data_IF_859781037289
#
_entry.id   IF_859781037289
#
_cell.length_a   1.000
_cell.length_b   1.000
_cell.length_c   1.000
_cell.angle_alpha   90.00
_cell.angle_beta   90.00
_cell.angle_gamma   90.00
#
_symmetry.space_group_name_H-M   'P 1'
#
loop_
_entity.id
_entity.type
_entity.pdbx_description
1 polymer ?
#
# COMPACT_ATOMS: atom_id res chain seq x y z
N UNK A 1 32.86 4.50 14.03
CA UNK A 1 32.00 5.82 15.15
C UNK A 1 31.17 6.83 14.56
N UNK A 2 31.21 6.55 12.98
CA UNK A 2 29.94 7.94 12.71
C UNK A 2 28.73 7.03 12.60
N UNK A 3 28.74 5.71 12.72
CA UNK A 3 27.34 5.69 12.65
C UNK A 3 26.03 5.94 14.13
N UNK A 4 27.26 5.90 15.36
CA UNK A 4 26.19 7.21 16.33
C UNK A 4 26.34 8.58 16.58
N UNK A 5 26.71 8.96 14.92
CA UNK A 5 25.87 10.19 14.91
C UNK A 5 24.43 10.92 16.06
N UNK A 6 24.95 11.88 16.96
CA UNK A 6 23.47 12.22 17.95
C UNK A 6 22.28 11.33 17.40
N UNK A 7 21.92 10.18 18.28
CA UNK A 7 20.25 10.05 18.19
C UNK A 7 19.56 11.21 18.82
N UNK A 8 18.80 11.77 18.10
CA UNK A 8 18.37 12.77 18.45
C UNK A 8 17.40 12.59 19.91
N UNK A 9 18.14 13.14 21.29
CA UNK A 9 17.34 13.03 21.61
C UNK A 9 15.62 12.63 21.85
N UNK A 10 15.29 11.63 21.82
CA UNK A 10 13.49 11.36 22.17
C UNK A 10 13.07 12.30 22.83
N UNK A 11 12.43 13.49 23.02
CA UNK A 11 11.97 14.81 23.76
C UNK A 11 10.39 14.10 23.88
N UNK A 12 9.83 13.05 25.16
CA UNK A 12 9.01 13.07 25.12
C UNK A 12 7.50 14.01 25.49
N UNK A 13 7.32 14.97 24.40
CA UNK A 13 6.48 15.94 24.32
C UNK A 13 5.25 15.24 24.05
N UNK A 14 4.63 16.08 24.90
CA UNK A 14 2.90 15.08 24.69
C UNK A 14 2.23 15.51 23.34
N UNK A 15 2.88 16.29 22.51
CA UNK A 15 2.26 15.67 21.07
C UNK A 15 2.50 14.85 20.19
N UNK A 16 3.75 14.25 20.84
CA UNK A 16 4.45 13.08 20.42
C UNK A 16 3.90 12.03 20.95
N UNK A 17 3.48 11.95 22.06
CA UNK A 17 2.63 10.63 22.41
C UNK A 17 0.86 10.66 21.91
N UNK A 18 0.88 12.24 21.68
CA UNK A 18 -0.59 12.07 21.17
C UNK A 18 -0.79 11.39 19.87
N UNK A 19 0.39 11.83 19.16
CA UNK A 19 0.43 11.16 17.51
C UNK A 19 0.48 9.48 17.71
N UNK A 20 1.62 9.20 18.83
CA UNK A 20 2.20 7.37 18.75
C UNK A 20 0.56 7.12 19.29
N UNK A 21 0.13 7.49 20.09
CA UNK A 21 -1.49 7.03 20.56
C UNK A 21 -2.39 6.75 19.37
N UNK A 22 -2.76 8.44 18.96
CA UNK A 22 -3.34 8.31 17.18
C UNK A 22 -3.20 7.38 16.15
N UNK A 23 -2.06 7.04 16.12
CA UNK A 23 -0.91 6.26 15.16
C UNK A 23 -1.26 4.38 15.08
N UNK A 24 -1.27 4.37 16.78
CA UNK A 24 -1.21 3.24 16.55
C UNK A 24 -2.42 2.48 17.01
N UNK A 25 -3.21 3.36 17.52
CA UNK A 25 -5.15 2.85 18.09
C UNK A 25 -5.88 3.08 16.88
N UNK A 26 -6.28 4.49 16.81
CA UNK A 26 -6.72 4.99 15.32
C UNK A 26 -6.71 4.49 14.04
N UNK A 27 -4.95 4.56 13.67
CA UNK A 27 -4.69 4.24 12.34
C UNK A 27 -4.56 2.70 12.20
N UNK A 28 -3.54 2.08 12.84
CA UNK A 28 -3.67 0.62 12.75
C UNK A 28 -4.93 -0.23 13.13
N UNK A 29 -6.03 0.17 14.25
CA UNK A 29 -7.25 -0.50 14.48
C UNK A 29 -8.11 -0.52 13.03
N UNK A 30 -8.01 1.20 12.66
CA UNK A 30 -8.97 1.07 11.33
C UNK A 30 -8.20 0.03 10.19
N UNK A 31 -6.87 -0.11 9.95
CA UNK A 31 -5.88 -0.68 8.93
C UNK A 31 -6.43 -2.21 9.30
N UNK A 32 -5.87 -2.45 10.54
CA UNK A 32 -6.66 -3.80 11.00
C UNK A 32 -7.46 -4.45 10.84
N UNK A 33 -8.95 -3.77 11.33
CA UNK A 33 -10.13 -3.87 11.10
C UNK A 33 -10.62 -3.97 9.20
N UNK A 34 -10.02 -3.19 8.61
CA UNK A 34 -10.40 -3.10 7.21
C UNK A 34 -9.77 -4.58 6.73
N UNK A 35 -8.58 -4.76 6.88
CA UNK A 35 -7.53 -6.00 6.78
C UNK A 35 -8.41 -7.14 6.67
N UNK A 36 -8.98 -7.26 7.98
CA UNK A 36 -9.77 -8.12 8.72
C UNK A 36 -11.30 -8.80 8.08
N UNK A 37 -12.01 -7.94 7.90
CA UNK A 37 -13.31 -6.98 6.95
C UNK A 37 -13.20 -7.90 5.42
N UNK A 38 -12.14 -7.52 4.71
CA UNK A 38 -11.28 -8.00 3.66
C UNK A 38 -11.18 -9.52 3.65
N UNK A 39 -10.47 -9.61 4.54
CA UNK A 39 -10.48 -11.62 4.75
C UNK A 39 -11.43 -12.13 4.88
N UNK A 40 -12.76 -11.60 6.08
CA UNK A 40 -13.56 -12.46 5.48
C UNK A 40 -14.44 -12.56 4.37
N UNK A 41 -14.05 -11.15 3.71
CA UNK A 41 -15.41 -11.25 2.89
C UNK A 41 -14.94 -11.94 1.59
N UNK A 42 -13.72 -11.91 0.90
CA UNK A 42 -12.90 -12.61 -0.41
C UNK A 42 -11.88 -12.96 -0.14
N UNK A 43 -11.54 -14.31 -0.46
CA UNK A 43 -10.44 -15.43 -0.69
C UNK A 43 -9.26 -14.54 -1.08
N UNK A 44 -7.98 -15.06 -0.39
CA UNK A 44 -6.43 -14.56 -0.92
C UNK A 44 -6.20 -13.71 -1.77
N UNK A 45 -7.02 -13.70 -3.02
CA UNK A 45 -6.52 -12.86 -4.48
C UNK A 45 -7.05 -11.26 -4.02
N UNK A 46 -7.88 -10.73 -3.42
CA UNK A 46 -8.39 -9.25 -3.16
C UNK A 46 -7.11 -8.51 -2.14
N UNK A 47 -6.61 -9.12 -1.17
CA UNK A 47 -5.67 -8.52 -0.26
C UNK A 47 -4.27 -8.12 -1.00
N UNK A 48 -3.89 -8.73 -2.07
CA UNK A 48 -3.34 -8.08 -3.07
C UNK A 48 -3.55 -6.96 -3.89
N UNK A 49 -4.60 -6.66 -4.40
CA UNK A 49 -5.01 -5.69 -5.20
C UNK A 49 -5.42 -4.87 -3.91
N UNK A 50 -5.40 -4.45 -2.98
CA UNK A 50 -5.65 -3.34 -1.23
C UNK A 50 -4.06 -2.99 -1.90
N UNK A 51 -3.45 -3.99 -1.01
CA UNK A 51 -1.94 -3.65 -0.77
C UNK A 51 -1.07 -2.60 -2.59
N UNK A 52 -1.73 -3.12 -3.24
CA UNK A 52 -1.44 -2.29 -4.15
C UNK A 52 -2.33 -0.91 -4.79
N UNK A 53 -3.47 -0.84 -4.34
CA UNK A 53 -4.81 0.40 -4.26
C UNK A 53 -3.90 1.36 -3.52
N UNK A 54 -3.41 1.09 -1.95
CA UNK A 54 -2.96 2.05 -1.23
C UNK A 54 -1.86 3.16 -1.30
N UNK A 55 -0.34 2.50 -1.95
CA UNK A 55 0.09 3.74 -2.78
C UNK A 55 -0.34 4.34 -3.85
N UNK A 56 -1.47 3.90 -4.98
CA UNK A 56 -1.98 4.54 -5.56
C UNK A 56 -2.72 5.93 -5.58
N UNK A 57 -3.48 5.41 -4.28
CA UNK A 57 -4.68 6.28 -3.58
C UNK A 57 -3.51 7.60 -2.70
N UNK A 58 -2.31 6.76 -2.05
CA UNK A 58 -1.24 7.83 -1.53
C UNK A 58 -1.30 8.65 -2.25
N UNK A 59 -0.45 8.26 -3.66
CA UNK A 59 0.32 9.35 -4.72
C UNK A 59 -0.16 10.24 -5.52
N UNK A 60 -2.06 9.52 -5.68
CA UNK A 60 -2.84 10.36 -6.41
C UNK A 60 -3.22 11.65 -5.48
N UNK A 61 -3.61 11.44 -4.19
CA UNK A 61 -3.69 12.11 -3.20
C UNK A 61 -2.55 13.29 -3.09
N UNK A 62 -1.77 12.53 -3.29
CA UNK A 62 -0.66 13.63 -2.86
C UNK A 62 -0.23 14.70 -4.24
N UNK A 63 -0.11 14.02 -5.27
CA UNK A 63 -0.54 14.94 -6.38
C UNK A 63 -1.48 15.90 -6.39
N UNK A 64 -2.88 15.43 -5.73
CA UNK A 64 -4.10 16.48 -6.08
C UNK A 64 -4.03 17.65 -4.77
N UNK A 65 -3.10 16.92 -3.77
CA UNK A 65 -2.92 18.05 -2.47
C UNK A 65 -1.77 19.10 -2.64
N UNK A 66 -0.73 18.69 -3.54
CA UNK A 66 0.40 19.24 -3.63
C UNK A 66 0.67 21.19 -4.60
N UNK A 67 -0.53 20.82 -5.36
CA UNK A 67 -1.13 22.34 -5.62
C UNK A 67 0.16 23.13 -6.43
N UNK A 68 1.57 22.69 -6.49
CA UNK A 68 2.48 23.53 -6.60
C UNK A 68 3.25 22.33 -8.04
N UNK A 69 4.20 23.20 -8.31
CA UNK A 69 5.58 22.24 -9.26
C UNK A 69 5.66 20.86 -8.87
N UNK A 70 4.87 19.92 -9.46
CA UNK A 70 5.00 18.30 -9.23
C UNK A 70 6.41 18.41 -9.89
N UNK A 71 7.42 17.86 -9.27
CA UNK A 71 8.62 17.91 -9.42
C UNK A 71 8.41 16.36 -10.02
N UNK A 72 9.48 16.24 -11.23
CA UNK A 72 9.99 15.23 -12.45
C UNK A 72 10.07 13.73 -11.56
N UNK A 73 10.44 13.76 -10.39
CA UNK A 73 10.75 12.88 -9.58
C UNK A 73 9.42 12.34 -8.95
N UNK A 74 8.78 13.03 -8.48
CA UNK A 74 7.10 12.76 -8.15
C UNK A 74 6.26 11.87 -9.38
N UNK A 75 6.34 11.96 -10.74
CA UNK A 75 6.10 11.79 -11.69
C UNK A 75 6.88 10.60 -12.13
N UNK A 76 7.86 10.39 -11.86
CA UNK A 76 8.78 8.98 -11.97
C UNK A 76 8.77 7.95 -10.96
N UNK A 77 8.40 8.20 -9.41
CA UNK A 77 7.84 7.86 -8.35
C UNK A 77 6.15 6.96 -8.67
N UNK A 78 5.42 7.38 -9.46
CA UNK A 78 4.16 7.40 -9.34
C UNK A 78 4.06 6.72 -11.06
N UNK A 79 4.84 6.69 -11.61
CA UNK A 79 5.26 5.49 -12.88
C UNK A 79 5.58 4.70 -12.67
N UNK A 80 7.09 4.51 -11.66
CA UNK A 80 7.83 3.39 -11.16
C UNK A 80 6.43 2.43 -10.31
N UNK A 81 5.49 3.02 -9.17
CA UNK A 81 4.61 2.45 -8.75
C UNK A 81 3.54 1.39 -9.68
N UNK A 82 2.88 2.58 -10.61
CA UNK A 82 2.52 1.66 -11.65
C UNK A 82 2.60 0.95 -12.68
N UNK A 83 3.84 0.60 -13.21
CA UNK A 83 4.70 -0.41 -12.97
C UNK A 83 4.45 -1.40 -12.48
N UNK A 84 4.90 -1.24 -11.23
CA UNK A 84 4.93 -2.64 -10.15
C UNK A 84 3.16 -3.44 -9.52
N UNK A 85 2.57 -2.41 -10.45
CA UNK A 85 1.09 -2.75 -9.94
C UNK A 85 0.95 -3.75 -10.95
N UNK A 86 1.43 -3.01 -11.99
CA UNK A 86 1.03 -3.70 -13.83
C UNK A 86 1.40 -5.45 -13.15
N UNK A 87 2.71 -5.27 -13.17
CA UNK A 87 3.45 -6.87 -13.05
C UNK A 87 2.99 -7.43 -12.09
N UNK A 88 2.44 -6.57 -11.41
CA UNK A 88 1.57 -7.75 -9.76
C UNK A 88 0.09 -8.37 -10.52
N UNK A 89 -0.15 -7.74 -10.85
CA UNK A 89 -1.97 -7.83 -11.57
C UNK A 89 -1.85 -8.52 -13.04
N UNK A 90 -1.06 -8.77 -13.13
CA UNK A 90 -0.89 -10.07 -14.07
C UNK A 90 -1.21 -10.87 -14.60
N UNK A 91 -2.20 -10.81 -14.84
CA UNK A 91 -3.02 -12.49 -14.61
C UNK A 91 -2.18 -13.62 -15.35
N UNK A 92 -1.73 -14.33 -14.16
CA UNK A 92 -0.89 -15.59 -14.76
C UNK A 92 -1.93 -16.38 -15.46
N UNK A 93 -1.92 -16.29 -17.18
CA UNK A 93 -2.76 -16.98 -18.04
C UNK A 93 -2.93 -18.57 -17.45
N UNK A 94 -4.51 -19.27 -16.64
CA UNK A 94 -4.63 -20.09 -16.37
C UNK A 94 -4.10 -21.06 -18.23
N UNK A 95 -3.53 -21.68 -18.26
CA UNK A 95 -3.93 -22.81 -19.26
C UNK A 95 -5.21 -23.52 -18.97
N UNK A 96 -6.05 -22.79 -20.13
CA UNK A 96 -7.51 -23.55 -20.18
C UNK A 96 -6.96 -25.19 -20.67
N UNK A 97 -7.10 -25.94 -19.41
CA UNK A 97 -6.67 -27.27 -19.76
C UNK A 97 -8.00 -28.23 -20.78
N UNK A 98 -8.12 -27.93 -21.61
CA UNK A 98 -8.56 -28.52 -22.69
C UNK A 98 -8.91 -30.14 -22.00
N UNK A 99 -10.72 -30.31 -21.69
CA UNK A 99 -10.64 -31.65 -21.90
C UNK A 99 -12.12 -31.57 -21.76
N UNK A 100 -13.18 -31.61 -23.12
CA UNK A 100 -13.11 -32.86 -24.18
C UNK A 100 -12.97 -34.10 -23.99
N UNK A 101 -13.33 -34.42 -22.83
CA UNK A 101 -13.88 -36.38 -22.68
C UNK A 101 -15.04 -36.62 -21.54
N UNK A 102 -16.03 -35.75 -22.05
CA UNK A 102 -16.75 -36.30 -21.45
C UNK A 102 -18.32 -36.52 -22.38
N UNK A 103 -18.48 -36.18 -23.42
CA UNK A 103 -19.48 -36.95 -24.38
C UNK A 103 -18.98 -37.74 -25.62
N UNK A 104 -18.36 -38.76 -25.30
CA UNK A 104 -17.99 -40.12 -26.38
C UNK A 104 -18.32 -41.42 -25.47
#
# INVERSE_FOLDING_TARGET
SLAFETMPKVTLTMPTILALVYAGLLVSGFCFAANAWLLQQHGASQVSVFSFATPVCGVTLGVLFRGDQLSLWLALAGACVAVGIYLVNMPARQPVAGTGELVD
#
